data_IF_953290039572
#
_entry.id   IF_953290039572
#
_cell.length_a   1.000
_cell.length_b   1.000
_cell.length_c   1.000
_cell.angle_alpha   90.00
_cell.angle_beta   90.00
_cell.angle_gamma   90.00
#
_symmetry.space_group_name_H-M   'P 1'
#
loop_
_entity.id
_entity.type
_entity.pdbx_description
1 polymer ?
#
# COMPACT_ATOMS: atom_id res chain seq x y z
N UNK A 1 12.57 -1.13 -0.46
CA UNK A 1 11.26 -1.88 -0.78
C UNK A 1 10.79 -1.45 -2.57
N UNK A 2 10.17 -2.32 -3.25
CA UNK A 2 9.88 -2.09 -4.23
C UNK A 2 8.01 -2.05 -4.30
N UNK A 3 7.68 -1.38 -5.04
CA UNK A 3 6.52 -0.91 -5.23
C UNK A 3 5.59 -0.52 -6.15
N UNK A 4 4.37 -0.83 -6.83
CA UNK A 4 3.85 0.18 -8.02
C UNK A 4 3.13 1.37 -7.39
N UNK A 5 3.39 2.65 -7.45
CA UNK A 5 2.76 3.96 -7.02
C UNK A 5 2.22 4.43 -8.07
N UNK A 6 0.72 4.90 -7.87
CA UNK A 6 -0.25 5.92 -8.66
C UNK A 6 -0.34 7.24 -7.44
N UNK A 7 -0.25 8.37 -8.32
CA UNK A 7 -0.04 9.27 -7.63
C UNK A 7 -1.05 10.34 -8.36
N UNK A 8 -1.50 10.32 -9.34
CA UNK A 8 -2.69 11.06 -9.75
C UNK A 8 -3.62 9.68 -9.84
N UNK A 9 -4.78 9.91 -9.26
CA UNK A 9 -6.13 9.37 -8.91
C UNK A 9 -6.92 9.28 -10.69
N UNK A 10 -6.44 10.46 -11.58
CA UNK A 10 -7.32 10.34 -12.62
C UNK A 10 -6.53 9.99 -13.90
N UNK A 11 -5.43 9.55 -13.50
CA UNK A 11 -4.40 8.89 -15.14
C UNK A 11 -4.65 7.46 -14.43
N UNK A 12 -5.52 6.88 -13.67
CA UNK A 12 -5.81 5.42 -13.65
C UNK A 12 -4.32 4.44 -13.71
N UNK A 13 -4.51 3.36 -14.52
CA UNK A 13 -3.27 2.21 -14.52
C UNK A 13 -2.41 2.95 -15.32
N UNK A 14 -2.39 3.85 -16.29
CA UNK A 14 -1.62 4.63 -17.06
C UNK A 14 -0.62 5.42 -16.55
N UNK A 15 -0.98 5.68 -14.97
CA UNK A 15 -0.55 6.58 -14.02
C UNK A 15 0.79 5.64 -12.86
N UNK A 16 0.47 4.57 -13.58
CA UNK A 16 1.42 3.03 -12.49
C UNK A 16 2.91 3.11 -12.54
N UNK A 17 4.12 3.53 -11.46
CA UNK A 17 5.23 3.08 -11.87
C UNK A 17 6.10 2.64 -10.63
N UNK A 18 6.88 1.47 -11.16
CA UNK A 18 8.00 0.79 -10.44
C UNK A 18 8.72 2.05 -9.52
N UNK A 19 8.71 2.15 -8.32
CA UNK A 19 9.39 2.83 -7.80
C UNK A 19 9.95 1.84 -6.40
N UNK A 20 11.22 2.62 -5.94
CA UNK A 20 11.68 2.71 -4.22
C UNK A 20 10.90 3.49 -3.61
N UNK A 21 10.81 2.38 -2.15
CA UNK A 21 10.36 3.02 -1.01
C UNK A 21 11.12 3.02 0.23
N UNK A 22 10.91 3.30 1.28
CA UNK A 22 11.66 2.84 2.03
C UNK A 22 10.93 1.52 2.67
N UNK A 23 11.72 0.48 3.15
CA UNK A 23 10.81 -0.73 3.75
C UNK A 23 10.33 -0.39 5.12
N UNK A 24 9.19 -1.38 5.37
CA UNK A 24 8.20 -0.95 6.26
C UNK A 24 9.39 -1.05 7.83
N UNK A 25 8.53 -0.09 8.57
CA UNK A 25 9.42 0.61 9.96
C UNK A 25 8.70 -0.61 10.81
N UNK A 26 9.16 -1.83 10.97
CA UNK A 26 8.91 -3.14 11.54
C UNK A 26 9.23 -2.88 13.19
N UNK A 27 10.32 -2.02 13.73
CA UNK A 27 10.63 -1.39 14.90
C UNK A 27 9.08 -0.67 15.44
N UNK A 28 8.62 0.36 14.89
CA UNK A 28 7.85 1.49 15.54
C UNK A 28 6.64 0.83 15.24
N UNK A 29 5.96 -0.35 14.11
CA UNK A 29 4.91 -1.41 14.06
C UNK A 29 5.16 -2.14 15.51
N UNK A 30 6.11 -3.25 15.37
CA UNK A 30 6.24 -3.93 16.92
C UNK A 30 5.98 -2.57 18.39
N UNK A 31 5.64 -1.81 18.19
CA UNK A 31 5.55 -0.66 19.17
C UNK A 31 4.45 -0.24 19.50
N UNK A 32 3.94 0.34 20.36
CA UNK A 32 2.39 0.51 20.87
C UNK A 32 2.19 2.11 20.55
N UNK A 33 3.22 2.53 20.11
CA UNK A 33 2.79 4.10 19.59
C UNK A 33 2.91 4.40 18.12
N UNK A 34 3.29 3.04 16.87
CA UNK A 34 3.21 2.89 15.74
C UNK A 34 2.56 2.45 14.98
N UNK A 35 2.28 1.20 15.37
CA UNK A 35 1.00 0.29 14.91
C UNK A 35 -0.46 0.52 15.37
N UNK A 36 -1.31 0.16 14.74
CA UNK A 36 -2.81 -0.36 15.23
C UNK A 36 -2.67 -2.02 15.93
N UNK A 37 -3.11 -2.06 16.93
CA UNK A 37 -3.19 -3.14 17.18
C UNK A 37 -3.85 -4.37 16.55
N UNK A 38 -2.76 -5.17 15.72
CA UNK A 38 -2.82 -6.32 14.69
C UNK A 38 -2.22 -6.17 13.53
N UNK A 39 -1.44 -4.89 13.37
CA UNK A 39 -0.53 -4.07 11.85
C UNK A 39 0.79 -5.94 12.15
N UNK A 40 0.49 -6.56 10.49
CA UNK A 40 2.05 -7.11 10.68
C UNK A 40 2.76 -6.59 9.08
N UNK A 41 4.08 -7.02 9.14
CA UNK A 41 4.84 -6.95 8.14
C UNK A 41 4.70 -8.09 7.35
N UNK A 42 4.44 -8.55 6.21
CA UNK A 42 4.39 -9.20 5.83
C UNK A 42 5.49 -9.34 4.04
N UNK A 43 6.51 -10.23 3.66
CA UNK A 43 6.52 -10.43 2.63
C UNK A 43 5.80 -11.40 1.46
N UNK A 44 5.68 -9.95 0.44
CA UNK A 44 5.11 -10.10 -0.83
C UNK A 44 5.71 -11.02 -1.73
N UNK A 45 4.88 -12.06 -1.97
CA UNK A 45 5.52 -13.15 -2.82
C UNK A 45 4.68 -12.95 -3.84
N UNK A 46 3.53 -12.80 -4.14
CA UNK A 46 2.56 -12.61 -5.60
C UNK A 46 1.58 -11.25 -4.95
N UNK A 47 1.23 -10.65 -5.97
CA UNK A 47 -0.17 -10.07 -5.97
C UNK A 47 -0.76 -9.62 -7.10
N UNK A 48 -2.42 -9.34 -6.14
CA UNK A 48 -3.40 -9.78 -7.65
C UNK A 48 -3.98 -8.53 -7.86
N UNK A 49 -4.30 -8.10 -8.88
CA UNK A 49 -5.13 -6.56 -9.54
C UNK A 49 -6.09 -7.13 -10.24
N UNK A 50 -7.26 -7.03 -9.77
CA UNK A 50 -8.64 -7.03 -10.14
C UNK A 50 -8.93 -6.27 -11.46
N UNK A 51 -10.17 -6.52 -12.59
CA UNK A 51 -10.06 -6.19 -13.33
C UNK A 51 -11.15 -4.42 -12.95
N UNK A 52 -11.29 -4.80 -12.39
CA UNK A 52 -12.27 -3.40 -11.35
C UNK A 52 -11.24 -3.02 -10.26
N UNK A 53 -10.40 -2.89 -9.85
CA UNK A 53 -9.72 -2.83 -8.59
C UNK A 53 -9.96 -1.17 -8.13
N UNK A 54 -9.48 -0.46 -9.74
CA UNK A 54 -9.77 0.93 -9.65
C UNK A 54 -11.17 1.58 -9.19
N UNK A 55 -12.41 0.43 -9.10
CA UNK A 55 -13.79 1.18 -8.94
C UNK A 55 -14.29 1.11 -7.66
N UNK A 56 -13.52 0.15 -6.98
CA UNK A 56 -13.56 0.46 -5.53
C UNK A 56 -13.56 1.32 -4.62
N UNK A 57 -14.89 1.85 -3.76
CA UNK A 57 -14.75 3.03 -2.76
C UNK A 57 -13.94 2.54 -2.04
N UNK A 58 -13.01 3.25 -2.24
CA UNK A 58 -12.03 3.88 -0.81
C UNK A 58 -12.13 3.31 0.31
N UNK A 59 -12.15 2.44 0.96
CA UNK A 59 -12.10 2.03 2.37
C UNK A 59 -11.85 2.54 3.38
N UNK A 60 -10.63 3.11 2.89
CA UNK A 60 -9.75 4.29 3.81
C UNK A 60 -10.13 5.12 3.56
N UNK A 61 -11.13 6.19 3.80
CA UNK A 61 -11.12 7.53 4.27
C UNK A 61 -10.41 7.40 5.09
N UNK A 62 -9.26 8.62 5.26
CA UNK A 62 -8.52 9.39 6.32
C UNK A 62 -9.69 10.14 7.78
N UNK A 63 -9.96 9.32 8.40
CA UNK A 63 -10.75 9.96 9.54
C UNK A 63 -10.38 10.77 10.79
#
# INVERSE_FOLDING_TARGET
>A
MRAIVVTDQAAGTAGMKLVERPEPQGASLASLSGANYGDVVVQVHASGFTGDELSWPSTWIDR
#
